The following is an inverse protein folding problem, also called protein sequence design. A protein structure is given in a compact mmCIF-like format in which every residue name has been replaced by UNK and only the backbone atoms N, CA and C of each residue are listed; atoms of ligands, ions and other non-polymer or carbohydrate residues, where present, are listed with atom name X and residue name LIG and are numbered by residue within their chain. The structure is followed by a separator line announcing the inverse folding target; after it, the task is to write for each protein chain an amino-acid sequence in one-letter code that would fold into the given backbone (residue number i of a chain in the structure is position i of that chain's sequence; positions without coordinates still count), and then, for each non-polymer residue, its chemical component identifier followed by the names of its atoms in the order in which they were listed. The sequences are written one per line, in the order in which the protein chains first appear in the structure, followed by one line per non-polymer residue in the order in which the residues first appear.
data_IF_488289113874
#
_entry.id   IF_488289113874
#
_cell.length_a   1.000
_cell.length_b   1.000
_cell.length_c   1.000
_cell.angle_alpha   90.00
_cell.angle_beta   90.00
_cell.angle_gamma   90.00
#
_symmetry.space_group_name_H-M   'P 1'
#
loop_
_entity.id
_entity.type
_entity.pdbx_description
1 polymer ?
#
# COMPACT_ATOMS: atom_id res chain seq x y z
N UNK A 1 21.15 15.48 -24.18
CA UNK A 1 21.21 14.23 -24.71
C UNK A 1 20.45 13.37 -23.95
N UNK A 2 19.45 13.69 -22.95
CA UNK A 2 18.76 12.81 -21.68
C UNK A 2 17.58 12.90 -21.56
N UNK A 3 16.64 13.31 -22.88
CA UNK A 3 15.43 13.62 -22.86
C UNK A 3 14.69 11.98 -22.82
N UNK A 4 14.90 10.64 -22.56
CA UNK A 4 13.80 9.66 -22.35
C UNK A 4 13.34 9.92 -21.25
N UNK A 5 11.96 9.04 -20.79
CA UNK A 5 11.34 9.32 -19.72
C UNK A 5 11.65 8.53 -19.00
N UNK A 6 12.22 7.45 -19.32
CA UNK A 6 12.87 6.40 -18.30
C UNK A 6 14.16 6.60 -17.49
N UNK A 7 14.57 7.90 -18.65
CA UNK A 7 16.37 8.31 -17.14
C UNK A 7 15.82 9.20 -16.16
N UNK A 8 15.20 9.52 -15.83
CA UNK A 8 14.29 10.15 -14.50
C UNK A 8 14.44 9.21 -12.97
N UNK A 9 14.78 9.68 -12.25
CA UNK A 9 15.46 9.35 -10.78
C UNK A 9 13.94 8.40 -10.48
N UNK A 10 12.91 9.09 -10.74
CA UNK A 10 11.62 9.46 -10.05
C UNK A 10 10.83 7.93 -10.45
N UNK A 11 11.32 7.30 -11.83
CA UNK A 11 10.76 6.35 -12.52
C UNK A 11 12.00 4.91 -12.73
N UNK A 12 13.08 5.28 -12.55
CA UNK A 12 14.03 4.22 -12.81
C UNK A 12 14.24 3.63 -11.03
N UNK A 13 14.24 4.57 -10.21
CA UNK A 13 14.36 3.57 -8.94
C UNK A 13 12.96 2.50 -8.45
N UNK A 14 12.02 2.85 -8.81
CA UNK A 14 11.24 1.89 -9.08
C UNK A 14 10.59 0.61 -9.78
N UNK A 15 11.77 0.93 -11.20
CA UNK A 15 12.14 -0.26 -12.02
C UNK A 15 12.98 -1.39 -11.56
N UNK A 16 13.74 -0.44 -10.92
CA UNK A 16 15.10 -1.02 -10.75
C UNK A 16 14.78 -2.19 -9.64
N UNK A 17 13.92 -1.42 -8.47
CA UNK A 17 13.34 -2.22 -7.37
C UNK A 17 12.18 -3.27 -7.73
N UNK A 18 11.45 -3.10 -9.08
CA UNK A 18 11.00 -4.30 -9.74
C UNK A 18 11.88 -5.56 -9.99
N UNK A 19 12.90 -4.93 -10.61
CA UNK A 19 13.37 -5.85 -11.24
C UNK A 19 14.17 -6.86 -10.38
N UNK A 20 15.11 -5.76 -9.31
CA UNK A 20 15.70 -6.91 -7.91
C UNK A 20 14.24 -7.75 -7.68
N UNK A 21 13.22 -7.31 -7.07
CA UNK A 21 12.38 -8.28 -6.58
C UNK A 21 11.99 -9.42 -7.47
N UNK A 22 11.78 -9.30 -8.79
CA UNK A 22 12.15 -10.06 -10.25
C UNK A 22 13.08 -11.20 -10.03
N UNK A 23 14.00 -10.69 -9.39
CA UNK A 23 15.24 -11.45 -9.60
C UNK A 23 15.33 -12.14 -8.07
N UNK A 24 15.02 -11.85 -7.20
CA UNK A 24 14.63 -12.37 -5.49
C UNK A 24 15.05 -13.74 -5.26
N UNK A 25 14.28 -14.43 -5.70
CA UNK A 25 13.72 -15.79 -6.14
C UNK A 25 15.14 -16.39 -6.71
N UNK A 26 15.66 -15.95 -7.96
CA UNK A 26 17.40 -16.68 -8.65
C UNK A 26 17.80 -16.67 -7.51
N UNK A 27 18.02 -15.18 -7.06
CA UNK A 27 19.53 -14.70 -6.18
C UNK A 27 19.29 -15.94 -4.80
N UNK A 28 17.90 -15.70 -4.43
CA UNK A 28 18.40 -17.19 -3.11
C UNK A 28 18.39 -18.29 -3.13
N UNK A 29 17.85 -18.87 -3.92
CA UNK A 29 17.98 -20.46 -4.53
C UNK A 29 19.69 -19.99 -4.49
N UNK A 30 20.54 -19.47 -5.64
CA UNK A 30 21.90 -19.66 -5.78
C UNK A 30 22.66 -19.33 -4.41
N UNK A 31 21.99 -18.32 -3.67
CA UNK A 31 23.28 -18.45 -1.85
C UNK A 31 22.48 -19.40 -1.27
N UNK A 32 21.43 -20.19 -1.34
CA UNK A 32 20.40 -21.60 -0.24
C UNK A 32 20.19 -21.01 0.74
N UNK A 33 19.77 -19.76 0.88
CA UNK A 33 18.99 -19.34 1.54
C UNK A 33 17.23 -18.80 1.49
N UNK A 34 16.43 -19.96 1.80
CA UNK A 34 14.83 -20.05 1.22
C UNK A 34 14.46 -18.33 2.37
N UNK A 35 14.85 -18.40 3.56
CA UNK A 35 14.23 -17.16 3.78
C UNK A 35 14.19 -16.04 3.50
N UNK A 36 15.16 -15.39 2.47
CA UNK A 36 14.66 -14.33 1.63
C UNK A 36 13.56 -14.18 0.92
N UNK A 37 13.35 -15.74 0.57
CA UNK A 37 12.08 -15.56 -0.39
C UNK A 37 10.62 -15.22 0.42
N UNK A 38 10.59 -15.64 1.72
CA UNK A 38 9.76 -15.09 2.53
C UNK A 38 9.74 -14.28 3.18
N UNK A 39 10.81 -13.65 2.95
CA UNK A 39 10.91 -12.05 4.42
C UNK A 39 10.46 -11.37 3.04
N UNK A 40 11.09 -11.52 1.10
CA UNK A 40 10.29 -10.26 0.30
C UNK A 40 9.38 -10.72 -0.31
N UNK A 41 8.51 -12.28 0.24
CA UNK A 41 6.88 -12.52 0.04
C UNK A 41 6.27 -11.36 0.64
N UNK A 42 6.69 -11.25 1.89
CA UNK A 42 5.91 -10.58 3.18
C UNK A 42 6.18 -8.89 2.66
N UNK A 43 7.45 -8.46 2.21
CA UNK A 43 7.13 -7.27 1.60
C UNK A 43 5.98 -7.07 0.91
N UNK A 44 6.20 -7.92 0.03
CA UNK A 44 5.15 -7.36 -1.38
C UNK A 44 3.94 -7.44 -1.01
N UNK A 45 3.47 -8.36 -0.14
CA UNK A 45 2.23 -8.61 0.22
C UNK A 45 1.91 -7.20 0.81
N UNK A 46 2.66 -6.86 1.92
CA UNK A 46 2.27 -5.49 2.31
C UNK A 46 2.77 -4.05 1.99
N UNK A 47 3.41 -4.34 0.03
CA UNK A 47 3.48 -3.48 -0.68
C UNK A 47 1.66 -3.16 -1.19
N UNK A 48 1.30 -4.54 -1.06
CA UNK A 48 -0.10 -5.01 -1.66
C UNK A 48 -1.07 -3.94 -0.94
N UNK A 49 -1.04 -4.64 0.43
CA UNK A 49 -2.18 -4.16 1.61
C UNK A 49 -1.96 -2.33 1.60
N UNK A 50 -0.53 -1.78 2.22
CA UNK A 50 -0.58 -0.21 1.34
C UNK A 50 -0.50 0.53 0.33
N UNK A 51 -0.80 -0.57 -0.58
CA UNK A 51 -1.35 0.23 -2.30
C UNK A 51 -2.60 0.00 -1.91
N UNK A 52 -3.31 -0.59 -1.70
CA UNK A 52 -4.99 -0.69 -1.48
C UNK A 52 -5.22 0.74 -0.39
N UNK A 53 -4.40 0.52 0.57
CA UNK A 53 -4.78 1.89 1.51
C UNK A 53 -4.89 2.74 1.01
N UNK A 54 -3.50 3.08 -0.24
CA UNK A 54 -2.99 4.43 -1.32
C UNK A 54 -4.09 5.34 -1.76
N UNK A 55 -4.54 3.62 -2.12
CA UNK A 55 -6.17 4.35 -2.70
C UNK A 55 -6.66 5.27 -2.68
N UNK A 56 -7.61 4.91 -1.04
CA UNK A 56 -8.27 5.31 -0.63
C UNK A 56 -7.69 6.98 0.65
N UNK A 57 -6.57 6.52 1.40
CA UNK A 57 -5.90 7.83 1.85
C UNK A 57 -5.04 8.37 0.60
N UNK A 58 -4.43 8.14 -0.26
CA UNK A 58 -3.21 8.80 -0.75
C UNK A 58 -4.25 9.76 -2.31
N UNK A 59 -5.02 8.54 -2.66
CA UNK A 59 -6.05 9.64 -3.66
C UNK A 59 -6.90 10.42 -3.33
N UNK A 60 -8.10 9.73 -2.39
CA UNK A 60 -8.99 10.41 -1.91
C UNK A 60 -9.23 11.42 -0.79
N UNK A 61 -7.67 11.43 -0.21
CA UNK A 61 -7.31 11.89 0.71
C UNK A 61 -8.14 11.63 2.62
N UNK A 62 -8.55 10.14 2.73
CA UNK A 62 -9.52 9.21 3.64
C UNK A 62 -8.42 8.95 4.27
N UNK A 63 -8.26 9.11 5.72
CA UNK A 63 -7.57 8.30 6.39
C UNK A 63 -8.70 7.22 6.79
N UNK A 64 -7.73 5.81 6.92
CA UNK A 64 -8.94 4.83 7.25
C UNK A 64 -7.97 3.79 8.38
N UNK A 65 -8.20 3.95 9.22
CA UNK A 65 -7.79 2.85 10.41
C UNK A 65 -8.70 1.22 10.17
N UNK A 66 -9.68 1.31 9.07
CA UNK A 66 -10.21 -0.20 8.86
C UNK A 66 -9.98 -0.84 8.39
N UNK A 67 -8.85 -0.72 7.62
CA UNK A 67 -8.12 -1.71 6.26
C UNK A 67 -7.76 -2.96 6.98
N UNK A 68 -7.15 -2.85 8.66
CA UNK A 68 -6.81 -4.28 8.82
C UNK A 68 -7.98 -5.28 8.81
N UNK A 69 -9.14 -4.88 9.34
CA UNK A 69 -10.66 -5.13 9.27
C UNK A 69 -10.26 -6.42 7.85
N UNK A 70 -10.17 -5.77 6.59
CA UNK A 70 -10.40 -6.47 5.19
C UNK A 70 -9.03 -7.23 5.30
N UNK A 71 -7.56 -6.74 5.46
CA UNK A 71 -6.65 -7.66 5.56
C UNK A 71 -6.84 -8.93 6.52
N UNK A 72 -7.23 -8.82 7.83
CA UNK A 72 -7.94 -10.28 8.34
C UNK A 72 -9.23 -10.86 8.10
N UNK A 73 -10.07 -10.17 7.12
CA UNK A 73 -11.18 -11.06 6.66
C UNK A 73 -10.44 -11.99 5.40
N UNK A 74 -9.71 -11.31 4.79
CA UNK A 74 -8.62 -12.08 3.28
C UNK A 74 -7.96 -13.18 3.68
N UNK A 75 -7.43 -12.97 5.64
CA UNK A 75 -6.63 -13.96 6.00
C UNK A 75 -7.88 -15.23 6.66
N UNK A 76 -8.92 -15.17 7.17
CA UNK A 76 -9.42 -16.05 7.53
C UNK A 76 -10.64 -16.43 6.39
N UNK A 77 -10.66 -15.91 5.13
CA UNK A 77 -11.31 -16.08 3.71
C UNK A 77 -10.55 -16.91 2.95
N UNK A 78 -9.29 -17.55 3.33
CA UNK A 78 -8.50 -19.18 3.26
C UNK A 78 -8.91 -19.98 4.70
N UNK A 79 -8.60 -19.00 6.10
CA UNK A 79 -8.72 -20.27 6.87
C UNK A 79 -10.12 -21.06 7.15
N UNK A 80 -11.19 -20.33 7.25
CA UNK A 80 -12.40 -20.97 7.71
C UNK A 80 -12.91 -21.95 5.88
N UNK A 81 -12.86 -21.79 4.83
CA UNK A 81 -13.05 -22.81 3.96
C UNK A 81 -12.03 -24.09 4.30
N UNK A 82 -10.69 -23.72 4.67
CA UNK A 82 -9.39 -24.90 4.91
C UNK A 82 -10.00 -25.94 5.89
N UNK A 83 -10.65 -25.05 6.80
CA UNK A 83 -11.32 -25.62 8.21
C UNK A 83 -12.51 -26.71 7.96
N UNK A 84 -12.98 -26.26 7.09
CA UNK A 84 -14.41 -27.10 6.27
C UNK A 84 -13.79 -28.08 5.25
N UNK A 85 -12.58 -28.57 5.10
CA UNK A 85 -11.93 -29.48 4.41
C UNK A 85 -12.00 -29.24 2.61
N UNK A 86 -12.07 -27.57 2.95
CA UNK A 86 -12.32 -26.99 1.20
C UNK A 86 -10.91 -26.40 1.00
N UNK A 87 -10.17 -26.92 0.22
CA UNK A 87 -9.10 -26.30 -0.14
C UNK A 87 -8.65 -25.82 -1.83
N UNK A 88 -10.40 -25.49 -2.41
CA UNK A 88 -9.65 -25.17 -3.76
C UNK A 88 -9.69 -23.25 -3.40
N UNK A 89 -8.41 -22.73 -4.01
CA UNK A 89 -8.31 -21.47 -3.96
C UNK A 89 -9.35 -20.58 -5.21
N UNK A 90 -9.78 -20.95 -6.04
CA UNK A 90 -10.94 -20.26 -6.63
C UNK A 90 -12.02 -19.70 -5.69
N UNK A 91 -12.28 -20.45 -5.01
CA UNK A 91 -13.46 -20.38 -4.11
C UNK A 91 -13.19 -19.59 -2.67
N UNK A 92 -11.72 -19.84 -2.04
CA UNK A 92 -11.49 -19.39 -1.63
C UNK A 92 -11.55 -17.24 -2.27
N UNK A 93 -10.53 -17.40 -3.15
CA UNK A 93 -10.51 -15.70 -3.88
C UNK A 93 -11.83 -15.21 -4.16
N UNK A 94 -13.09 -16.33 -4.58
CA UNK A 94 -14.52 -15.70 -4.48
C UNK A 94 -14.63 -15.40 -3.51
N UNK A 95 -14.74 -16.16 -2.24
CA UNK A 95 -15.53 -15.50 -0.86
C UNK A 95 -14.41 -14.21 -0.07
N UNK A 96 -12.94 -13.85 -0.47
CA UNK A 96 -12.12 -13.21 0.02
C UNK A 96 -13.02 -11.84 -0.75
N UNK A 97 -13.12 -11.69 -2.08
CA UNK A 97 -13.67 -10.55 -2.79
C UNK A 97 -15.08 -10.51 -2.52
N UNK A 98 -15.83 -11.39 -2.73
CA UNK A 98 -17.33 -10.90 -1.99
C UNK A 98 -17.42 -10.83 -0.67
N UNK A 99 -16.94 -10.96 0.58
CA UNK A 99 -16.94 -10.75 1.56
C UNK A 99 -16.35 -9.44 1.78
N UNK A 100 -15.10 -9.44 1.21
CA UNK A 100 -14.37 -7.88 1.78
C UNK A 100 -15.05 -7.31 1.07
N UNK A 101 -16.00 -6.96 -0.61
CA UNK A 101 -16.52 -6.43 -0.87
C UNK A 101 -17.65 -6.05 -0.38
N UNK A 102 -18.25 -6.83 0.38
CA UNK A 102 -19.46 -6.52 1.08
C UNK A 102 -19.19 -5.87 1.98
N UNK A 103 -18.30 -6.32 3.02
CA UNK A 103 -17.89 -5.60 4.03
C UNK A 103 -17.37 -4.22 3.92
N UNK A 104 -16.50 -3.90 2.97
CA UNK A 104 -16.45 -2.29 2.58
C UNK A 104 -17.09 -2.21 1.89
N UNK A 105 -18.45 -2.01 1.22
CA UNK A 105 -19.34 -1.74 0.86
C UNK A 105 -19.94 -1.22 2.10
N UNK A 106 -20.38 -2.17 3.05
CA UNK A 106 -21.58 -1.49 4.30
C UNK A 106 -20.45 -0.34 5.00
N UNK A 107 -19.38 -1.00 5.61
CA UNK A 107 -19.00 0.01 6.60
C UNK A 107 -18.10 1.44 5.27
N UNK A 108 -17.90 1.43 4.27
CA UNK A 108 -17.49 2.51 3.60
C UNK A 108 -19.34 3.73 3.31
N UNK A 109 -20.03 2.63 3.18
CA UNK A 109 -21.25 3.61 3.23
C UNK A 109 -21.69 4.12 4.51
N UNK A 110 -21.44 3.52 5.78
CA UNK A 110 -21.39 4.58 7.18
C UNK A 110 -20.06 5.16 7.31
N UNK A 111 -19.25 4.72 7.44
CA UNK A 111 -18.15 5.90 7.00
C UNK A 111 -18.12 7.19 6.65
N UNK A 112 -18.47 6.89 5.25
CA UNK A 112 -17.98 7.93 4.66
C UNK A 112 -19.57 9.20 4.56
N UNK A 113 -20.07 9.04 5.98
CA UNK A 113 -21.48 9.66 5.80
C UNK A 113 -20.83 11.22 7.02
N UNK A 114 -19.39 10.66 7.30
CA UNK A 114 -18.86 11.56 8.31
C UNK A 114 -17.25 11.98 7.75
N UNK A 115 -16.64 13.20 8.15
CA UNK A 115 -15.62 13.82 7.35
C UNK A 115 -14.30 13.34 8.64
N UNK A 116 -13.19 13.94 8.27
CA UNK A 116 -12.29 13.80 8.78
C UNK A 116 -11.57 12.98 10.24
N UNK A 117 -11.54 13.51 11.41
CA UNK A 117 -11.28 12.54 12.57
C UNK A 117 -12.63 11.34 12.62
N UNK A 118 -13.80 12.18 12.66
CA UNK A 118 -14.76 11.17 12.89
C UNK A 118 -14.93 9.88 12.13
N UNK A 119 -14.09 9.99 10.64
CA UNK A 119 -14.40 9.23 9.88
C UNK A 119 -13.30 8.36 10.16
N UNK A 120 -12.35 8.84 10.39
CA UNK A 120 -11.00 7.98 11.44
C UNK A 120 -11.45 7.06 12.05
N UNK A 121 -12.33 7.26 13.07
CA UNK A 121 -12.94 6.38 14.47
C UNK A 121 -13.71 6.18 14.11
N UNK A 122 -14.73 5.99 13.33
CA UNK A 122 -15.62 4.69 12.42
C UNK A 122 -14.63 3.93 11.84
N UNK A 123 -14.30 3.92 11.48
CA UNK A 123 -13.16 3.04 10.73
C UNK A 123 -12.36 2.31 11.31
N UNK A 124 -12.03 2.85 12.68
CA UNK A 124 -11.10 2.06 13.46
C UNK A 124 -11.96 1.24 14.87
N UNK A 125 -13.18 1.81 15.11
CA UNK A 125 -14.35 1.21 15.76
C UNK A 125 -14.62 -0.26 14.67
N UNK A 126 -14.54 -0.13 13.37
CA UNK A 126 -15.04 -1.48 12.35
C UNK A 126 -14.18 -2.58 12.66
N UNK A 127 -13.10 -1.68 12.48
CA UNK A 127 -11.57 -2.77 12.41
C UNK A 127 -11.51 -3.60 13.68
N UNK A 128 -11.84 -2.82 15.24
CA UNK A 128 -12.00 -3.55 15.98
C UNK A 128 -12.90 -4.16 16.48
N UNK A 129 -14.54 -3.76 15.81
CA UNK A 129 -15.27 -4.76 16.03
C UNK A 129 -15.47 -6.22 15.38
N UNK A 130 -14.55 -5.83 13.90
CA UNK A 130 -13.85 -7.11 13.32
C UNK A 130 -12.78 -7.79 14.39
N UNK A 131 -12.11 -7.57 14.53
CA UNK A 131 -11.17 -8.13 16.22
C UNK A 131 -11.89 -9.05 16.65
N UNK A 132 -12.54 -8.04 17.13
CA UNK A 132 -13.22 -8.60 18.75
C UNK A 132 -14.37 -10.03 18.24
N UNK A 133 -14.97 -9.93 17.13
CA UNK A 133 -15.68 -10.51 16.78
C UNK A 133 -14.82 -12.22 16.42
N UNK A 134 -13.71 -12.26 15.86
CA UNK A 134 -12.98 -13.27 16.05
C UNK A 134 -12.25 -13.69 16.94
N UNK A 135 -11.99 -13.20 17.56
CA UNK A 135 -11.13 -13.26 19.06
C UNK A 135 -12.30 -14.30 20.00
N UNK A 136 -13.65 -13.93 19.64
CA UNK A 136 -14.90 -14.43 20.16
C UNK A 136 -15.18 -16.12 19.72
N UNK A 137 -14.53 -16.12 18.07
CA UNK A 137 -15.02 -17.65 17.65
C UNK A 137 -14.22 -18.67 18.11
N UNK A 138 -14.63 -18.87 19.63
CA UNK A 138 -13.53 -20.10 19.92
C UNK A 138 -13.55 -21.32 19.21
N UNK A 139 -14.47 -21.36 18.38
CA UNK A 139 -15.01 -22.66 17.06
C UNK A 139 -13.66 -22.65 16.08
N UNK A 140 -12.94 -21.28 15.35
CA UNK A 140 -12.06 -21.02 14.56
C UNK A 140 -10.61 -20.56 15.26
N UNK A 141 -10.54 -20.83 16.70
CA UNK A 141 -9.55 -20.72 17.04
C UNK A 141 -8.94 -19.49 18.11
N UNK A 142 -10.37 -18.82 18.45
CA UNK A 142 -10.48 -17.73 19.31
C UNK A 142 -9.52 -16.97 18.90
N UNK A 143 -8.75 -16.16 20.51
CA UNK A 143 -7.08 -15.43 20.27
C UNK A 143 -6.65 -15.89 19.62
N UNK A 144 -5.97 -17.57 19.99
CA UNK A 144 -5.32 -18.20 19.49
C UNK A 144 -5.38 -18.12 17.96
N UNK A 145 -5.64 -18.09 17.10
CA UNK A 145 -5.91 -17.80 15.41
C UNK A 145 -6.38 -19.74 14.93
N UNK A 146 -6.27 -19.87 13.87
CA UNK A 146 -6.45 -20.50 13.33
C UNK A 146 -4.99 -21.05 11.97
N UNK A 147 -4.72 -22.23 12.45
CA UNK A 147 -3.70 -22.85 11.17
C UNK A 147 -4.09 -23.33 10.26
N UNK A 148 -3.39 -23.47 8.86
CA UNK A 148 -4.17 -23.47 7.97
C UNK A 148 -3.48 -24.83 7.48
N UNK A 149 -3.88 -26.11 7.43
CA UNK A 149 -3.29 -27.52 7.47
C UNK A 149 -2.98 -27.41 5.53
N UNK A 150 -3.76 -27.11 4.77
CA UNK A 150 -3.63 -27.13 3.19
C UNK A 150 -3.87 -26.20 2.98
N UNK A 151 -2.97 -25.94 1.81
CA UNK A 151 -2.81 -24.33 1.42
C UNK A 151 -3.39 -24.20 0.01
N UNK A 152 -4.58 -23.06 -0.95
CA UNK A 152 -4.83 -22.56 -1.13
C UNK A 152 -4.20 -23.06 -2.68
N UNK A 153 -5.00 -24.35 -3.62
CA UNK A 153 -5.01 -24.75 -4.48
C UNK A 153 -5.50 -24.21 -5.92
N UNK A 154 -4.53 -23.68 -6.75
CA UNK A 154 -5.46 -23.68 -8.54
C UNK A 154 -5.22 -24.15 -9.48
N UNK A 155 -5.80 -25.61 -9.55
CA UNK A 155 -4.91 -26.68 -10.06
C UNK A 155 -3.85 -27.27 -9.85
N UNK A 156 -2.87 -27.12 -10.75
CA UNK A 156 -1.17 -26.80 -10.56
C UNK A 156 -0.70 -26.31 -9.63
N UNK A 157 -1.19 -25.00 -9.50
CA UNK A 157 -0.49 -24.53 -8.60
C UNK A 157 -1.03 -24.41 -7.48
N UNK A 158 0.24 -24.61 -6.31
CA UNK A 158 -0.18 -25.10 -4.93
C UNK A 158 0.29 -23.46 -4.11
N UNK A 159 -0.59 -22.84 -3.54
CA UNK A 159 0.39 -21.84 -2.86
C UNK A 159 0.76 -22.27 -1.13
N UNK A 160 1.28 -23.57 -1.15
CA UNK A 160 1.82 -24.24 -0.20
C UNK A 160 3.20 -23.96 -0.55
N UNK A 161 3.83 -24.07 -1.76
CA UNK A 161 5.06 -23.69 -1.73
C UNK A 161 5.43 -21.86 -1.39
N UNK A 162 6.31 -21.39 -1.02
CA UNK A 162 6.97 -20.05 -0.34
C UNK A 162 6.90 -19.69 -1.57
N UNK A 163 7.76 -20.63 -2.74
CA UNK A 163 8.07 -19.81 -4.12
C UNK A 163 7.09 -19.44 -4.83
N UNK A 164 6.19 -20.37 -4.96
CA UNK A 164 4.53 -19.87 -5.41
C UNK A 164 3.59 -18.97 -5.13
N UNK A 165 3.96 -18.85 -3.64
CA UNK A 165 3.02 -18.08 -3.06
C UNK A 165 4.18 -16.37 -3.45
N UNK A 166 5.06 -16.44 -3.31
CA UNK A 166 6.20 -15.05 -4.04
C UNK A 166 6.00 -14.76 -5.27
N UNK A 167 5.81 -15.68 -5.95
CA UNK A 167 5.30 -15.36 -7.73
C UNK A 167 3.78 -15.30 -7.75
N UNK A 168 2.92 -15.27 -6.70
CA UNK A 168 1.60 -14.79 -6.96
C UNK A 168 1.61 -13.61 -6.59
N UNK A 169 2.61 -13.10 -5.31
CA UNK A 169 2.19 -11.92 -4.88
C UNK A 169 2.64 -10.61 -5.61
N UNK A 170 3.73 -11.28 -6.26
CA UNK A 170 5.13 -10.09 -7.25
C UNK A 170 4.15 -9.96 -8.47
N UNK A 171 3.15 -10.70 -9.00
CA UNK A 171 2.86 -10.86 -10.27
C UNK A 171 1.25 -10.02 -9.64
N UNK A 172 0.31 -10.33 -8.45
CA UNK A 172 -0.67 -9.19 -7.71
C UNK A 172 -0.08 -8.39 -7.87
N UNK A 173 1.20 -7.56 -7.25
CA UNK A 173 1.73 -6.22 -7.32
C UNK A 173 2.12 -5.53 -8.35
N UNK A 174 2.64 -6.48 -9.27
CA UNK A 174 2.77 -5.58 -11.01
C UNK A 174 1.12 -5.23 -11.55
N UNK A 175 -0.06 -6.31 -11.21
CA UNK A 175 -1.42 -5.74 -11.63
C UNK A 175 -1.89 -4.57 -10.91
N UNK A 176 -2.12 -4.54 -9.61
CA UNK A 176 -1.89 -3.85 -8.61
C UNK A 176 -1.50 -2.48 -9.18
N UNK A 177 -0.36 -2.57 -9.44
CA UNK A 177 0.45 -1.14 -9.67
C UNK A 177 0.37 -0.55 -10.96
N UNK A 178 -0.10 -1.74 -12.15
CA UNK A 178 -0.57 -1.20 -12.95
C UNK A 178 -2.14 -0.68 -12.88
N UNK A 179 -2.68 -1.65 -12.39
CA UNK A 179 -4.38 -0.93 -12.07
C UNK A 179 -4.38 0.44 -11.27
N UNK A 180 -3.65 0.55 -10.30
CA UNK A 180 -3.70 2.03 -9.56
C UNK A 180 -3.01 2.87 -10.92
N UNK A 181 -1.95 2.62 -11.48
CA UNK A 181 -1.26 3.82 -12.29
C UNK A 181 -2.60 4.79 -13.40
N UNK A 182 -3.30 2.85 -14.12
CA UNK A 182 -4.26 3.19 -14.99
C UNK A 182 -5.63 4.10 -13.99
N UNK A 183 -5.78 3.78 -13.24
CA UNK A 183 -6.90 4.23 -12.24
C UNK A 183 -6.34 5.95 -12.08
N UNK A 184 -5.61 5.86 -11.67
CA UNK A 184 -5.06 7.14 -11.48
C UNK A 184 -5.01 8.24 -12.79
N UNK A 185 -4.82 7.82 -13.50
CA UNK A 185 -4.61 8.37 -15.03
C UNK A 185 -6.37 8.56 -15.44
N UNK A 186 -7.39 7.84 -15.01
CA UNK A 186 -8.54 7.65 -15.23
C UNK A 186 -9.26 8.97 -14.87
N UNK A 187 -10.50 9.33 -16.05
CA UNK A 187 -11.67 10.34 -15.17
C UNK A 187 -12.14 10.05 -13.37
N UNK A 188 -12.10 8.69 -13.25
CA UNK A 188 -12.31 8.39 -11.50
C UNK A 188 -11.39 8.86 -10.74
N UNK A 189 -9.80 8.81 -11.25
CA UNK A 189 -8.72 8.83 -10.32
C UNK A 189 -8.62 10.82 -10.40
N UNK A 190 -9.48 11.45 -11.77
CA UNK A 190 -9.11 13.13 -11.30
C UNK A 190 -9.82 13.26 -10.63
N UNK A 191 -11.39 12.73 -10.66
CA UNK A 191 -12.31 13.09 -9.35
C UNK A 191 -11.91 13.16 -8.33
N UNK A 192 -11.53 11.90 -7.56
CA UNK A 192 -10.74 11.33 -6.55
C UNK A 192 -10.01 12.31 -6.10
N UNK A 193 -9.03 13.24 -6.42
CA UNK A 193 -8.05 13.84 -6.69
C UNK A 193 -8.64 15.26 -6.68
N UNK A 194 -9.66 15.36 -7.37
CA UNK A 194 -9.94 16.99 -7.22
C UNK A 194 -10.64 16.96 -5.60
N UNK A 195 -11.75 15.81 -5.34
CA UNK A 195 -12.33 15.87 -4.26
C UNK A 195 -11.84 15.54 -2.99
N UNK A 196 -10.29 15.41 -2.95
CA UNK A 196 -9.58 15.48 -2.01
C UNK A 196 -8.67 16.75 -1.53
N UNK A 197 -9.06 17.97 -2.69
CA UNK A 197 -8.73 19.34 -2.54
C UNK A 197 -10.05 19.90 -1.98
N UNK A 198 -10.84 19.60 -3.00
CA UNK A 198 -11.86 20.76 -2.29
C UNK A 198 -13.51 19.71 -2.54
N UNK A 199 -14.00 18.67 -1.57
CA UNK A 199 -15.40 17.87 -2.12
C UNK A 199 -16.50 19.08 -2.32
N UNK A 200 -16.31 20.05 -1.97
CA UNK A 200 -17.41 21.40 -2.42
C UNK A 200 -17.24 21.58 -3.24
N UNK A 201 -16.59 21.83 -3.86
CA UNK A 201 -16.14 22.15 -5.59
C UNK A 201 -16.46 21.45 -6.51
N UNK A 202 -15.98 20.10 -6.54
CA UNK A 202 -16.52 18.76 -7.26
C UNK A 202 -18.16 19.06 -7.37
N UNK A 203 -18.49 18.77 -5.78
CA UNK A 203 -19.95 18.44 -5.95
C UNK A 203 -21.23 20.10 -6.49
N UNK A 204 -20.08 20.94 -7.03
CA UNK A 204 -20.37 21.92 -7.56
C UNK A 204 -21.26 21.76 -8.76
N UNK A 205 -19.76 21.01 -9.39
CA UNK A 205 -20.04 20.75 -10.78
C UNK A 205 -20.96 19.50 -11.08
N UNK A 206 -21.54 19.10 -10.27
CA UNK A 206 -22.61 18.24 -10.40
C UNK A 206 -22.13 16.71 -9.95
N UNK A 207 -20.83 16.31 -9.48
CA UNK A 207 -20.23 14.90 -9.53
C UNK A 207 -20.30 14.60 -8.01
N UNK A 208 -21.13 13.13 -8.01
CA UNK A 208 -21.64 12.54 -7.06
C UNK A 208 -20.39 12.18 -5.99
N UNK A 209 -19.50 13.18 -5.44
CA UNK A 209 -18.09 12.57 -4.22
C UNK A 209 -18.21 11.73 -3.69
N UNK A 210 -19.16 11.41 -3.11
CA UNK A 210 -19.55 10.04 -2.01
C UNK A 210 -19.42 8.61 -2.87
N UNK A 211 -19.93 8.54 -4.08
CA UNK A 211 -20.26 7.40 -4.59
C UNK A 211 -19.04 7.43 -5.11
N UNK A 212 -17.58 8.07 -5.78
CA UNK A 212 -16.34 7.79 -5.96
C UNK A 212 -15.59 7.37 -4.78
N UNK A 213 -15.90 8.00 -3.95
CA UNK A 213 -15.20 7.38 -2.52
C UNK A 213 -15.91 6.17 -2.35
N UNK A 214 -16.99 6.14 -1.96
CA UNK A 214 -17.30 4.47 -1.77
C UNK A 214 -16.82 3.39 -2.91
N UNK A 215 -16.66 3.49 -4.07
CA UNK A 215 -16.42 3.00 -4.94
C UNK A 215 -14.96 2.56 -4.63
N UNK A 216 -13.69 3.75 -4.70
CA UNK A 216 -12.37 3.77 -4.07
C UNK A 216 -11.96 2.64 -3.04
N UNK A 217 -13.14 2.84 -1.62
CA UNK A 217 -13.56 2.69 -0.21
C UNK A 217 -13.09 0.68 -0.60
N UNK A 218 -14.54 0.82 -1.47
CA UNK A 218 -14.63 -1.09 -1.92
C UNK A 218 -13.27 -1.81 -2.19
N UNK A 219 -13.11 -0.80 -3.45
CA UNK A 219 -12.00 -1.61 -4.26
C UNK A 219 -10.60 -1.66 -3.59
N UNK A 220 -10.37 -0.30 -2.64
CA UNK A 220 -9.29 -0.79 -1.52
C UNK A 220 -9.80 -1.70 -1.01
N UNK A 221 -10.77 -2.27 -0.09
CA UNK A 221 -11.45 -3.17 0.71
C UNK A 221 -10.91 -4.53 0.18
N UNK A 222 -11.69 -4.87 -1.50
CA UNK A 222 -11.23 -5.86 -1.76
C UNK A 222 -9.36 -6.56 -2.03
N UNK A 223 -8.76 -5.17 -2.56
CA UNK A 223 -7.52 -5.22 -2.93
C UNK A 223 -6.57 -5.79 -1.94
N UNK A 224 -7.08 -5.07 -0.10
CA UNK A 224 -6.70 -5.16 0.97
C UNK A 224 -6.88 -7.00 1.00
N UNK A 225 -7.95 -7.17 0.97
CA UNK A 225 -8.04 -8.43 1.25
C UNK A 225 -7.51 -9.31 0.89
N UNK A 226 -7.05 -9.58 -0.58
CA UNK A 226 -6.37 -10.00 -1.67
C UNK A 226 -4.98 -10.47 -0.53
N UNK A 227 -4.44 -9.20 -0.11
CA UNK A 227 -3.31 -8.94 0.07
C UNK A 227 -3.18 -9.68 2.02
N UNK A 228 -4.18 -9.92 2.29
CA UNK A 228 -4.46 -11.08 3.59
C UNK A 228 -4.75 -12.33 3.52
N UNK A 229 -5.03 -12.69 2.07
CA UNK A 229 -5.42 -14.19 1.44
C UNK A 229 -3.97 -14.84 1.21
N UNK A 230 -2.97 -13.82 0.66
CA UNK A 230 -1.74 -13.91 0.10
C UNK A 230 -1.05 -14.34 1.37
N UNK A 231 -0.74 -13.43 2.73
CA UNK A 231 -0.47 -13.81 3.76
C UNK A 231 -1.01 -14.56 4.52
N UNK A 232 -1.56 -15.40 4.73
CA UNK A 232 -2.68 -16.73 5.41
C UNK A 232 -1.80 -17.48 4.62
N UNK A 233 -1.59 -17.56 3.44
CA UNK A 233 -0.99 -18.69 2.36
C UNK A 233 0.84 -18.98 2.79
N UNK A 234 0.85 -17.52 2.68
CA UNK A 234 2.61 -17.57 3.01
C UNK A 234 3.06 -18.14 4.73
N UNK A 235 2.04 -17.61 5.37
CA UNK A 235 2.24 -18.04 7.17
C UNK A 235 1.53 -19.15 7.37
N UNK A 236 1.15 -19.24 6.35
CA UNK A 236 -0.14 -21.20 6.53
C UNK A 236 -0.70 -20.97 7.62
N UNK A 237 -1.17 -19.18 8.29
CA UNK A 237 -1.99 -19.15 9.81
C UNK A 237 -2.92 -18.16 9.54
N UNK A 238 -3.80 -17.74 10.05
CA UNK A 238 -4.66 -16.48 10.25
C UNK A 238 -5.00 -16.64 11.62
N UNK A 239 -4.52 -15.26 12.17
CA UNK A 239 -4.55 -14.95 13.87
C UNK A 239 -5.82 -13.50 13.44
N UNK A 240 -6.79 -13.18 14.71
CA UNK A 240 -7.19 -12.07 15.02
C UNK A 240 -6.37 -10.61 14.99
N UNK A 241 -5.47 -11.19 15.67
CA UNK A 241 -4.43 -9.79 15.74
C UNK A 241 -3.96 -9.28 14.46
N UNK A 242 -3.95 -9.96 13.37
CA UNK A 242 -4.39 -9.21 11.40
C UNK A 242 -5.02 -8.04 11.87
N UNK A 243 -5.95 -8.03 12.01
CA UNK A 243 -7.57 -7.15 12.26
C UNK A 243 -7.13 -6.24 13.31
N UNK A 244 -5.91 -6.29 14.41
CA UNK A 244 -5.83 -5.35 14.94
C UNK A 244 -5.53 -3.89 14.63
N UNK A 245 -5.69 -2.25 15.08
CA UNK A 245 -5.79 -1.03 14.42
C UNK A 245 -4.05 -1.15 14.14
N UNK A 246 -3.36 -1.71 15.12
CA UNK A 246 -1.82 -1.59 14.76
C UNK A 246 -1.50 -1.59 12.86
N UNK A 247 -2.09 -2.98 12.62
CA UNK A 247 -1.62 -3.32 11.38
C UNK A 247 -2.09 -2.12 10.27
N UNK A 248 -3.41 -1.25 10.73
CA UNK A 248 -3.46 -0.14 9.99
C UNK A 248 -2.94 0.41 9.92
N UNK A 249 -2.16 0.68 11.42
CA UNK A 249 -1.09 2.21 11.39
C UNK A 249 0.52 1.76 10.41
N UNK A 250 0.97 0.54 10.64
CA UNK A 250 1.64 0.12 10.13
C UNK A 250 1.11 0.29 8.84
N UNK A 251 0.00 -0.14 8.02
CA UNK A 251 -0.02 0.18 6.49
C UNK A 251 0.38 1.88 6.46
N UNK A 252 -0.35 2.94 6.91
CA UNK A 252 -0.46 4.00 6.79
C UNK A 252 1.00 4.69 7.02
N UNK A 253 1.41 4.24 8.14
CA UNK A 253 3.42 4.33 8.11
C UNK A 253 4.17 4.34 6.64
N UNK A 254 3.65 2.95 6.38
CA UNK A 254 4.08 2.27 4.77
C UNK A 254 4.01 3.02 3.77
N UNK A 255 2.46 3.91 3.81
CA UNK A 255 2.09 4.54 2.68
C UNK A 255 3.06 5.97 2.81
N UNK A 256 3.04 6.54 4.04
CA UNK A 256 3.52 8.07 4.38
C UNK A 256 5.37 8.19 4.04
N UNK A 257 5.41 7.44 4.50
CA UNK A 257 7.02 6.85 3.80
C UNK A 257 7.32 7.13 2.82
N UNK A 258 6.59 5.55 2.19
CA UNK A 258 6.80 5.89 0.27
C UNK A 258 6.28 7.29 -0.44
N UNK A 259 5.91 7.39 0.31
CA UNK A 259 4.89 9.17 -0.42
C UNK A 259 3.77 8.63 -0.56
N UNK A 260 2.79 9.71 -0.03
CA UNK A 260 1.14 9.53 -0.34
C UNK A 260 0.70 9.72 -1.42
N UNK A 261 -0.09 9.26 -2.03
CA UNK A 261 -0.34 9.35 -3.42
C UNK A 261 -0.12 9.09 -4.52
N UNK A 262 1.49 8.19 -4.53
CA UNK A 262 2.21 7.91 -5.68
C UNK A 262 1.83 6.60 -5.55
N UNK A 263 2.30 6.16 -6.92
CA UNK A 263 1.76 4.30 -7.67
C UNK A 263 2.70 3.48 -6.96
N UNK A 264 3.92 3.66 -7.09
CA UNK A 264 5.13 3.57 -6.41
C UNK A 264 5.65 3.14 -4.95
N UNK A 265 4.84 4.29 -4.00
CA UNK A 265 5.03 4.83 -3.15
C UNK A 265 5.36 3.66 -1.95
N UNK A 266 3.90 2.94 -1.79
CA UNK A 266 3.60 2.15 -1.18
C UNK A 266 4.90 0.88 -1.07
N UNK A 267 5.32 0.54 -2.17
CA UNK A 267 6.28 -0.37 -2.62
C UNK A 267 7.67 0.10 -2.22
N UNK A 268 8.14 0.84 -2.41
CA UNK A 268 9.21 1.45 -1.65
C UNK A 268 9.03 1.41 -0.22
N UNK A 269 7.80 2.26 0.82
CA UNK A 269 8.06 2.60 1.85
C UNK A 269 7.41 0.67 2.65
N UNK A 270 7.12 -0.33 1.92
CA UNK A 270 7.17 -1.14 2.40
C UNK A 270 8.55 -1.75 2.90
N UNK A 271 9.46 -2.14 1.17
CA UNK A 271 10.62 -2.09 1.33
C UNK A 271 11.86 -1.76 2.22
N UNK A 272 11.48 0.01 2.62
CA UNK A 272 12.61 0.75 3.54
C UNK A 272 11.58 -0.16 5.06
N UNK A 273 10.28 0.38 5.63
CA UNK A 273 10.07 -0.12 6.65
C UNK A 273 10.30 -1.90 7.23
N UNK A 274 9.88 -2.63 6.21
CA UNK A 274 10.12 -3.97 6.90
C UNK A 274 10.96 -4.33 6.47
N UNK A 275 12.20 -4.17 5.56
CA UNK A 275 13.37 -4.28 5.37
C UNK A 275 14.31 -3.58 6.88
N UNK A 276 14.08 -2.49 7.19
CA UNK A 276 14.80 -1.91 8.53
C UNK A 276 14.25 -2.81 9.88
N UNK A 277 12.94 -3.15 9.54
CA UNK A 277 13.15 -3.79 10.75
C UNK A 277 13.47 -4.66 10.88
N UNK A 278 13.83 -5.85 9.94
CA UNK A 278 14.62 -7.18 9.87
C UNK A 278 15.69 -6.74 9.89
N UNK A 279 16.16 -5.99 9.82
CA UNK A 279 18.00 -5.83 10.33
C UNK A 279 17.73 -5.13 11.79
N UNK A 280 16.89 -4.11 12.62
CA UNK A 280 16.97 -4.38 13.68
C UNK A 280 16.53 -5.37 14.57
N UNK A 281 15.73 -6.41 14.25
CA UNK A 281 15.44 -7.54 14.70
C UNK A 281 16.93 -8.47 14.54
N UNK A 282 17.09 -8.73 13.90
CA UNK A 282 19.18 -8.91 13.93
C UNK A 282 20.07 -8.56 15.25
N UNK A 283 19.82 -7.59 15.59
CA UNK A 283 20.33 -6.84 16.56
C UNK A 283 19.56 -6.68 17.92
N UNK A 284 18.13 -6.44 17.52
CA UNK A 284 17.88 -6.11 19.09
C UNK A 284 16.44 -6.84 19.27
N UNK A 285 16.02 -7.50 19.89
CA UNK A 285 14.64 -8.25 20.45
C UNK A 285 13.81 -7.33 20.32
N UNK A 286 14.00 -6.07 20.95
CA UNK A 286 13.11 -5.23 21.20
C UNK A 286 13.19 -3.95 19.80
N UNK A 287 12.34 -4.50 18.69
CA UNK A 287 12.72 -4.05 17.26
C UNK A 287 11.79 -2.89 17.90
N UNK A 288 10.50 -2.93 18.32
CA UNK A 288 9.67 -1.54 18.40
C UNK A 288 9.79 -0.51 19.53
N UNK A 289 10.99 -0.73 20.20
CA UNK A 289 11.90 0.40 20.64
C UNK A 289 12.23 1.42 20.03
N UNK A 290 12.72 0.65 19.25
CA UNK A 290 13.81 1.57 18.19
C UNK A 290 12.82 2.07 16.70
N UNK A 291 11.98 1.30 16.29
CA UNK A 291 11.00 1.71 15.48
C UNK A 291 10.12 2.39 15.40
N UNK A 292 9.53 3.19 16.73
CA UNK A 292 8.64 3.63 16.45
C UNK A 292 9.31 5.44 17.01
N UNK A 293 10.26 5.37 17.34
CA UNK A 293 10.62 6.71 17.15
C UNK A 293 11.30 7.50 16.19
N UNK A 294 11.76 5.95 14.97
CA UNK A 294 12.61 6.27 13.95
C UNK A 294 11.16 6.79 12.74
N UNK A 295 9.77 6.10 13.13
CA UNK A 295 8.80 6.65 12.04
C UNK A 295 8.67 7.81 12.28
N UNK A 296 8.39 7.88 13.74
CA UNK A 296 8.18 9.55 14.18
C UNK A 296 9.28 10.65 13.32
N UNK A 297 10.54 10.32 13.41
CA UNK A 297 11.37 11.16 12.74
C UNK A 297 11.58 11.38 11.11
N UNK A 298 11.25 9.83 10.88
CA UNK A 298 10.84 10.13 9.17
C UNK A 298 9.73 10.55 8.72
N UNK A 299 8.55 10.42 9.90
CA UNK A 299 6.92 11.77 9.41
C UNK A 299 7.61 12.80 9.31
N UNK A 300 8.44 13.51 10.44
CA UNK A 300 8.82 15.01 10.38
C UNK A 300 9.48 15.33 9.51
N UNK A 301 10.43 14.37 9.63
CA UNK A 301 11.50 14.80 8.20
C UNK A 301 10.94 15.23 6.93
N UNK A 302 9.79 13.92 6.59
CA UNK A 302 9.78 13.71 5.31
C UNK A 302 7.89 14.71 4.61
N UNK A 303 8.35 15.88 4.26
CA UNK A 303 6.96 16.77 4.10
C UNK A 303 5.94 16.15 2.63
N UNK A 304 7.12 14.79 1.65
CA UNK A 304 6.77 14.85 0.58
C UNK A 304 7.28 12.90 0.15
N UNK A 305 7.55 12.21 1.30
CA UNK A 305 7.90 10.71 1.45
C UNK A 305 9.13 10.37 0.50
N UNK A 306 9.90 9.47 0.30
CA UNK A 306 10.56 9.53 -0.72
C UNK A 306 10.51 9.41 -1.72
N UNK A 307 9.42 8.81 -2.80
CA UNK A 307 9.32 9.33 -3.79
C UNK A 307 9.31 10.75 -4.17
N UNK A 308 8.68 11.80 -2.93
CA UNK A 308 8.50 13.28 -3.16
C UNK A 308 10.10 13.39 -2.88
N UNK A 309 11.13 13.18 -2.70
CA UNK A 309 12.76 13.58 -2.51
C UNK A 309 13.23 13.16 -3.44
N UNK A 310 12.70 12.35 -4.91
CA UNK A 310 13.52 11.86 -5.78
C UNK A 310 12.87 12.59 -7.05
N UNK A 311 11.54 13.59 -7.11
CA UNK A 311 11.15 14.02 -7.67
C UNK A 311 11.87 15.59 -7.65
N UNK A 312 11.73 15.83 -6.19
CA UNK A 312 12.78 17.03 -6.27
C UNK A 312 14.31 17.16 -7.13
N UNK A 313 15.31 16.04 -6.59
CA UNK A 313 16.22 15.67 -7.69
C UNK A 313 15.59 15.83 -9.15
N UNK A 314 15.06 15.31 -9.66
CA UNK A 314 14.52 15.54 -11.17
C UNK A 314 14.40 17.30 -11.50
N UNK A 315 13.45 17.66 -10.67
CA UNK A 315 13.80 19.20 -10.83
C UNK A 315 14.64 20.06 -10.46
N UNK A 316 15.72 19.46 -9.89
CA UNK A 316 17.14 20.05 -9.87
C UNK A 316 17.92 20.04 -10.82
N UNK A 317 18.08 18.50 -10.90
CA UNK A 317 18.72 18.28 -12.50
C UNK A 317 18.16 18.56 -13.67
N UNK A 318 17.20 19.12 -13.53
CA UNK A 318 16.30 19.92 -14.75
C UNK A 318 16.45 21.06 -14.86
N UNK A 319 16.78 22.15 -14.18
CA UNK A 319 17.59 23.41 -13.97
C UNK A 319 18.13 23.69 -14.93
N UNK A 320 17.51 24.75 -15.93
CA UNK A 320 18.27 25.32 -17.44
C UNK A 320 19.59 25.93 -16.63
N UNK A 321 20.93 26.21 -16.93
CA UNK A 321 21.69 27.07 -16.58
C UNK A 321 21.56 28.60 -16.83
N UNK A 322 21.77 29.45 -15.51
CA UNK A 322 20.79 30.74 -15.59
C UNK A 322 21.19 31.30 -17.15
N UNK A 323 20.23 32.04 -17.42
CA UNK A 323 20.67 32.93 -18.67
C UNK A 323 21.36 33.77 -18.66
N UNK A 324 22.78 33.98 -19.19
CA UNK A 324 23.47 34.80 -18.90
C UNK A 324 22.66 36.40 -18.74
N UNK A 325 23.34 37.32 -17.81
CA UNK A 325 22.79 38.50 -17.63
C UNK A 325 22.90 39.20 -18.90
N UNK A 326 21.55 39.62 -19.43
CA UNK A 326 21.86 40.34 -20.68
C UNK A 326 22.73 41.70 -19.95
N UNK A 327 23.51 41.93 -20.58
CA UNK A 327 24.86 43.06 -20.92
C UNK A 327 24.06 44.51 -20.66
N UNK A 328 23.94 45.37 -19.24
CA UNK A 328 23.17 46.47 -19.16
C UNK A 328 23.78 47.21 -20.65
N UNK A 329 23.13 47.63 -21.20
CA UNK A 329 23.08 48.89 -21.78
C UNK A 329 23.49 50.05 -21.22
N UNK A 330 25.33 50.19 -21.61
CA UNK A 330 25.82 51.41 -20.91
C UNK A 330 25.41 52.52 -21.55
N UNK A 331 24.35 53.06 -20.34
CA UNK A 331 24.01 54.41 -20.31
C UNK A 331 25.23 55.22 -21.22
N UNK A 332 25.29 55.85 -22.22
CA UNK A 332 26.05 56.63 -22.76
C UNK A 332 25.77 57.84 -22.14
N UNK A 333 26.33 58.52 -20.87
CA UNK A 333 26.19 59.90 -20.75
C UNK A 333 27.61 60.40 -21.43
N UNK A 334 27.45 61.07 -22.04
CA UNK A 334 28.02 62.21 -22.88
C UNK A 334 27.49 63.60 -22.85
N UNK A 335 27.54 64.41 -21.41
CA UNK A 335 27.18 65.78 -21.41
C UNK A 335 28.56 66.91 -22.47
N UNK A 336 27.96 67.84 -22.26
CA UNK A 336 28.89 68.97 -22.94
C UNK A 336 28.67 69.34 -23.80
N UNK A 337 28.47 70.72 -24.19
CA UNK A 337 28.94 71.46 -25.12
C UNK A 337 28.96 71.80 -27.11
N UNK A 338 27.58 72.65 -26.67
CA UNK A 338 27.43 73.59 -28.09
C UNK A 338 26.15 74.33 -27.65
#
# INVERSE_FOLDING_TARGET
MLQHPLARPSALVPLVLFAVLALVPFIAQAIGEPFYIALFARIIIYAIAASALNLVLGYGGLVSFGHALFFGIGAYGVALPVFHGIDNGWVHLILVFGVCGVAAAVTGAISLRTSGIAFIMITLAFAQMGFFLFVSLKRYGGDDGLSIAQASRFGPLNLGDTGAVYACAFLVLALATWCLAQLRAAPFGMVLRAARQNPRRVATVGLPVSQYQLTAYVMSGMLCGLAGFLLANLNAFASPSTMAWTVSGELIVIVVLGGMGTVFGPLLGAFVLLGLEEIIKGYTDHSMVVLGPMILLIALAGKSGIIGLLQKLDHAAARPAPVPAKPTRATHANGGEG
#
